data_IF_900680147590
#
_entry.id   IF_900680147590
#
_cell.length_a   1.000
_cell.length_b   1.000
_cell.length_c   1.000
_cell.angle_alpha   90.00
_cell.angle_beta   90.00
_cell.angle_gamma   90.00
#
_symmetry.space_group_name_H-M   'P 1'
#
loop_
_entity.id
_entity.type
_entity.pdbx_description
1 polymer ?
#
# COMPACT_ATOMS: atom_id res chain seq x y z
N UNK A 1 7.59 0.90 -21.86
CA UNK A 1 7.55 -0.41 -21.42
C UNK A 1 6.24 -0.63 -20.46
N UNK A 2 5.54 -1.63 -20.69
CA UNK A 2 4.78 -2.24 -19.27
C UNK A 2 5.13 -3.31 -18.99
N UNK A 3 5.71 -2.68 -18.12
CA UNK A 3 6.51 -4.28 -17.05
C UNK A 3 5.69 -4.74 -16.57
N UNK A 4 5.33 -5.47 -16.52
CA UNK A 4 4.70 -6.72 -15.31
C UNK A 4 4.78 -6.73 -14.34
N UNK A 5 4.26 -6.52 -13.58
CA UNK A 5 5.01 -6.59 -11.84
C UNK A 5 4.81 -8.18 -11.92
N UNK A 6 5.18 -8.84 -10.94
CA UNK A 6 5.57 -10.57 -10.08
C UNK A 6 4.29 -10.12 -9.36
N UNK A 7 3.76 -10.99 -8.73
CA UNK A 7 3.13 -11.29 -7.89
C UNK A 7 3.06 -10.26 -6.12
N UNK A 8 4.65 -10.76 -5.81
CA UNK A 8 5.12 -10.10 -4.68
C UNK A 8 5.41 -8.17 -4.80
N UNK A 9 5.39 -8.44 -5.99
CA UNK A 9 5.74 -6.26 -6.31
C UNK A 9 4.26 -5.91 -6.63
N UNK A 10 3.50 -6.84 -7.20
CA UNK A 10 1.72 -6.45 -7.07
C UNK A 10 0.90 -5.92 -5.41
N UNK A 11 1.60 -7.05 -4.33
CA UNK A 11 1.03 -6.92 -3.17
C UNK A 11 2.03 -6.10 -2.43
N UNK A 12 2.72 -5.97 -2.64
CA UNK A 12 3.83 -4.89 -2.11
C UNK A 12 3.64 -3.15 -2.68
N UNK A 13 3.18 -3.00 -3.49
CA UNK A 13 2.34 -1.84 -4.10
C UNK A 13 0.88 -1.46 -3.54
N UNK A 14 -0.02 -2.99 -3.52
CA UNK A 14 -0.95 -2.84 -2.37
C UNK A 14 -0.92 -2.11 -1.02
N UNK A 15 0.05 -2.68 -0.54
CA UNK A 15 0.34 -2.63 1.14
C UNK A 15 0.68 -1.32 1.43
N UNK A 16 1.52 -0.71 0.35
CA UNK A 16 2.39 0.82 0.33
C UNK A 16 0.61 1.87 0.03
N UNK A 17 0.20 1.61 -0.55
CA UNK A 17 -1.43 2.09 -1.20
C UNK A 17 -2.43 2.31 0.17
N UNK A 18 -2.32 1.05 0.71
CA UNK A 18 -2.88 0.95 2.46
C UNK A 18 -2.64 1.83 3.17
N UNK A 19 -1.33 1.77 3.32
CA UNK A 19 -0.40 2.76 4.43
C UNK A 19 -0.71 4.26 4.33
N UNK A 20 -0.27 4.59 2.40
CA UNK A 20 -0.76 6.28 2.13
C UNK A 20 -2.07 6.14 2.96
N UNK A 21 -3.32 5.41 2.56
CA UNK A 21 -4.69 5.61 2.62
C UNK A 21 -4.80 5.87 4.06
N UNK A 22 -4.33 4.86 4.86
CA UNK A 22 -4.35 5.00 6.38
C UNK A 22 -3.71 6.44 6.72
N UNK A 23 -2.82 6.61 6.54
CA UNK A 23 -2.03 8.04 6.99
C UNK A 23 -2.88 9.36 6.29
N UNK A 24 -3.19 9.25 4.86
CA UNK A 24 -4.16 10.28 4.71
C UNK A 24 -5.40 10.42 5.45
N UNK A 25 -6.12 9.32 5.80
CA UNK A 25 -7.45 9.60 6.67
C UNK A 25 -7.08 9.95 7.83
N UNK A 26 -6.52 9.44 8.69
CA UNK A 26 -5.32 9.99 9.88
C UNK A 26 -5.51 11.49 9.61
N UNK A 27 -4.49 12.23 8.72
CA UNK A 27 -4.30 13.12 8.97
C UNK A 27 -5.28 14.29 8.21
N UNK A 28 -6.45 13.57 7.76
CA UNK A 28 -7.93 13.82 7.12
C UNK A 28 -8.85 14.33 8.78
N UNK A 29 -8.87 13.23 9.39
CA UNK A 29 -9.38 13.05 10.56
C UNK A 29 -8.94 14.69 11.71
N UNK A 30 -7.50 14.48 11.73
CA UNK A 30 -7.04 15.98 12.56
C UNK A 30 -7.47 17.55 12.47
N UNK A 31 -7.88 17.22 10.65
CA UNK A 31 -7.98 19.03 10.17
C UNK A 31 -9.58 19.07 9.84
N UNK A 32 -10.31 18.13 10.55
CA UNK A 32 -11.56 18.91 10.37
C UNK A 32 -12.74 18.46 12.08
N UNK A 33 -13.27 19.76 12.14
CA UNK A 33 -14.11 20.06 13.19
C UNK A 33 -15.51 19.42 13.45
N UNK A 34 -16.36 18.46 12.45
CA UNK A 34 -17.26 17.96 12.49
C UNK A 34 -17.17 16.43 12.96
N UNK A 35 -17.54 16.12 14.19
CA UNK A 35 -17.25 14.69 14.82
C UNK A 35 -17.65 13.66 13.95
N UNK A 36 -18.92 13.36 13.18
CA UNK A 36 -19.18 12.74 12.74
C UNK A 36 -18.56 12.25 11.15
N UNK A 37 -18.13 13.51 10.63
CA UNK A 37 -16.81 13.07 9.44
C UNK A 37 -15.37 12.89 10.22
N UNK A 38 -15.09 13.01 11.43
CA UNK A 38 -13.87 12.54 11.81
C UNK A 38 -13.88 11.15 12.23
N UNK A 39 -15.85 10.67 13.02
CA UNK A 39 -15.67 9.45 13.11
C UNK A 39 -15.44 8.42 11.69
N UNK A 40 -15.98 9.05 10.97
CA UNK A 40 -15.57 8.31 9.11
C UNK A 40 -14.38 8.34 8.79
N UNK A 41 -13.81 9.60 9.22
CA UNK A 41 -12.18 8.73 8.50
C UNK A 41 -11.46 8.35 9.61
N UNK A 42 -12.00 8.22 10.93
CA UNK A 42 -11.52 7.02 11.60
C UNK A 42 -11.93 6.03 12.11
N UNK A 43 -12.88 5.29 10.60
CA UNK A 43 -13.44 3.44 10.22
C UNK A 43 -12.89 3.60 9.22
N UNK A 44 -12.78 4.79 8.18
CA UNK A 44 -11.68 4.75 6.74
C UNK A 44 -10.03 3.83 7.24
N UNK A 45 -9.83 4.66 8.32
CA UNK A 45 -8.19 4.35 8.42
C UNK A 45 -8.09 3.45 9.03
N UNK A 46 -9.06 2.81 9.55
CA UNK A 46 -9.40 1.50 10.39
C UNK A 46 -9.40 0.17 9.40
N UNK A 47 -9.94 0.44 8.62
CA UNK A 47 -10.28 -0.54 7.44
C UNK A 47 -8.92 -0.54 6.12
N UNK A 48 -8.22 0.73 6.06
CA UNK A 48 -6.89 0.21 5.40
C UNK A 48 -5.95 -0.35 6.40
N UNK A 49 -6.13 0.06 7.68
CA UNK A 49 -5.29 -0.66 8.24
C UNK A 49 -5.87 -2.54 8.05
N UNK A 50 -6.71 -3.18 8.40
CA UNK A 50 -7.12 -4.58 8.08
C UNK A 50 -7.17 -4.83 6.62
N UNK A 51 -7.13 -3.59 5.52
CA UNK A 51 -7.08 -4.42 4.40
C UNK A 51 -5.41 -4.48 4.23
N UNK A 52 -4.11 -3.82 4.68
CA UNK A 52 -2.64 -3.78 4.80
C UNK A 52 -2.54 -5.42 5.25
N UNK A 53 -3.00 -5.47 6.63
CA UNK A 53 -2.79 -7.05 7.72
C UNK A 53 -2.90 -7.94 6.53
N UNK A 54 -4.41 -7.97 5.89
CA UNK A 54 -4.78 -8.63 4.94
C UNK A 54 -3.77 -9.42 3.74
N UNK A 55 -3.53 -8.20 3.30
CA UNK A 55 -2.69 -7.93 1.79
C UNK A 55 -0.67 -8.73 2.15
N UNK A 56 -0.69 -8.43 3.34
CA UNK A 56 0.32 -8.99 3.79
C UNK A 56 0.56 -10.28 4.68
N UNK A 57 -1.18 -10.75 4.65
CA UNK A 57 -0.75 -12.60 5.07
C UNK A 57 -1.15 -12.96 3.80
N UNK A 58 -1.67 -12.93 2.76
CA UNK A 58 -1.71 -13.06 1.34
C UNK A 58 -0.53 -13.37 0.58
N UNK A 59 0.29 -12.08 0.90
CA UNK A 59 1.88 -11.70 0.36
C UNK A 59 2.46 -12.75 1.03
N UNK A 60 3.12 -13.58 2.32
CA UNK A 60 3.40 -14.52 2.80
C UNK A 60 2.81 -15.78 2.48
N UNK A 61 2.03 -15.84 2.02
CA UNK A 61 1.33 -16.85 1.63
C UNK A 61 1.81 -17.46 -0.16
N UNK A 62 2.41 -16.68 -1.13
CA UNK A 62 2.59 -16.67 -2.25
C UNK A 62 4.36 -18.03 -1.89
N UNK A 63 3.80 -18.47 -2.98
CA UNK A 63 4.89 -19.45 -3.29
C UNK A 63 5.75 -18.75 -3.51
N UNK A 64 7.19 -19.74 -3.23
CA UNK A 64 8.71 -18.50 -3.75
C UNK A 64 8.92 -18.64 -5.39
N UNK A 65 8.30 -19.30 -5.86
CA UNK A 65 9.00 -18.84 -7.48
C UNK A 65 8.00 -17.62 -7.74
N UNK A 66 7.46 -17.29 -6.91
CA UNK A 66 6.20 -15.88 -7.27
C UNK A 66 7.18 -14.80 -6.29
N UNK A 67 7.89 -15.14 -5.41
CA UNK A 67 9.01 -14.26 -5.44
C UNK A 67 10.10 -13.91 -5.34
N UNK A 68 10.44 -15.11 -6.49
CA UNK A 68 11.98 -14.68 -7.10
C UNK A 68 12.15 -12.97 -8.26
N UNK A 69 12.34 -12.63 -7.65
CA UNK A 69 13.01 -10.94 -8.57
C UNK A 69 13.52 -11.55 -9.75
N UNK A 70 12.80 -11.41 -10.74
CA UNK A 70 13.62 -11.92 -12.39
C UNK A 70 14.90 -10.90 -12.41
N UNK A 71 15.46 -9.62 -11.61
CA UNK A 71 16.07 -9.00 -11.98
C UNK A 71 17.03 -8.72 -10.81
N UNK A 72 18.24 -8.53 -10.87
CA UNK A 72 19.45 -8.38 -10.17
C UNK A 72 19.05 -7.17 -9.57
N UNK A 73 18.86 -6.05 -8.21
CA UNK A 73 18.70 -4.96 -7.88
C UNK A 73 19.64 -4.83 -6.60
N UNK A 74 20.39 -4.27 -6.75
CA UNK A 74 21.84 -4.03 -6.00
C UNK A 74 21.67 -2.57 -5.24
N UNK A 75 20.92 -1.89 -6.01
CA UNK A 75 20.47 -0.83 -5.24
C UNK A 75 18.87 -0.41 -4.85
N UNK A 76 18.42 -1.61 -4.85
CA UNK A 76 16.38 -1.26 -4.67
C UNK A 76 15.96 -0.21 -5.42
N UNK A 77 16.45 -0.62 -6.55
CA UNK A 77 15.67 0.71 -7.41
C UNK A 77 14.09 0.31 -7.44
N UNK A 78 13.72 -0.69 -7.77
CA UNK A 78 12.71 -1.60 -7.54
C UNK A 78 11.94 -1.09 -6.40
N UNK A 79 12.10 -1.24 -5.05
CA UNK A 79 11.10 -0.78 -4.43
C UNK A 79 11.18 0.68 -4.40
N UNK A 80 11.89 1.36 -4.83
CA UNK A 80 12.01 3.26 -5.24
C UNK A 80 10.42 3.28 -6.04
N UNK A 81 11.00 2.36 -6.89
CA UNK A 81 9.52 2.15 -8.06
C UNK A 81 8.21 1.52 -7.34
N UNK A 82 8.23 0.55 -6.76
CA UNK A 82 6.95 0.36 -6.00
C UNK A 82 6.36 0.95 -5.07
N UNK A 83 7.57 2.55 -4.94
CA UNK A 83 6.96 3.09 -3.93
C UNK A 83 6.27 4.20 -4.53
N UNK A 84 7.29 5.00 -5.73
CA UNK A 84 6.51 5.96 -6.35
C UNK A 84 5.14 5.48 -7.60
N UNK A 85 4.91 4.08 -7.56
CA UNK A 85 3.68 3.97 -7.99
C UNK A 85 2.90 3.81 -7.08
N UNK A 86 2.42 3.42 -5.97
CA UNK A 86 1.91 3.65 -4.67
C UNK A 86 1.34 5.02 -4.40
N UNK A 87 2.80 6.05 -4.13
CA UNK A 87 2.37 7.33 -3.84
C UNK A 87 1.92 8.47 -4.90
N UNK A 88 1.97 8.04 -6.55
CA UNK A 88 1.38 9.02 -7.28
C UNK A 88 -0.38 8.57 -8.27
N UNK A 89 -0.80 7.39 -7.51
CA UNK A 89 -2.02 7.27 -8.10
C UNK A 89 -3.29 7.05 -7.08
N UNK A 90 -3.32 7.23 -5.80
CA UNK A 90 -4.26 7.27 -5.02
C UNK A 90 -4.80 8.24 -4.24
N UNK A 91 -3.73 8.28 -3.06
CA UNK A 91 -3.79 9.25 -2.11
C UNK A 91 -2.43 10.49 -2.51
N UNK A 92 -3.38 11.69 -2.76
CA UNK A 92 -2.60 12.80 -2.95
C UNK A 92 -2.31 14.41 -1.53
#
# INVERSE_FOLDING_TARGET
MLFGFNADEVFRIAIEIEENGKEFYEKAERKIDNEEVKELFRELAREEFIHKKRFSELRAQLPELAKEGQVFDPDNEMGKYIKMMADMHVFR
#
